data_IF_438099957270
#
_entry.id   IF_438099957270
#
_cell.length_a   1.000
_cell.length_b   1.000
_cell.length_c   1.000
_cell.angle_alpha   90.00
_cell.angle_beta   90.00
_cell.angle_gamma   90.00
#
_symmetry.space_group_name_H-M   'P 1'
#
loop_
_entity.id
_entity.type
_entity.pdbx_description
1 polymer ?
#
# COMPACT_ATOMS: atom_id res chain seq x y z
N UNK A 1 36.73 18.32 22.05
CA UNK A 1 36.23 18.38 21.11
C UNK A 1 37.40 17.15 20.36
N UNK A 2 36.63 16.15 20.15
CA UNK A 2 37.73 15.09 19.47
C UNK A 2 36.46 14.41 18.24
N UNK A 3 37.04 14.30 16.89
CA UNK A 3 35.98 13.78 16.09
C UNK A 3 35.58 12.41 16.32
N UNK A 4 34.16 12.39 15.66
CA UNK A 4 33.18 10.80 16.06
C UNK A 4 33.61 10.68 13.84
N UNK A 5 34.57 9.18 13.93
CA UNK A 5 34.82 7.93 13.40
C UNK A 5 33.69 8.20 12.20
N UNK A 6 33.46 8.56 10.93
CA UNK A 6 33.15 7.28 9.96
C UNK A 6 32.74 6.50 10.06
N UNK A 7 31.68 5.97 10.07
CA UNK A 7 31.22 4.68 10.27
C UNK A 7 31.29 4.35 8.76
N UNK A 8 32.18 3.53 8.43
CA UNK A 8 32.57 2.31 7.16
C UNK A 8 31.09 2.37 6.20
N UNK A 9 31.17 3.16 5.26
CA UNK A 9 29.81 2.63 4.41
C UNK A 9 29.56 1.34 4.22
N UNK A 10 28.24 1.07 4.77
CA UNK A 10 28.06 -0.58 4.54
C UNK A 10 27.06 -0.69 3.31
N UNK A 11 27.70 -1.04 2.30
CA UNK A 11 27.10 -1.92 0.73
C UNK A 11 26.89 -3.04 0.90
N UNK A 12 25.54 -2.12 1.51
CA UNK A 12 24.39 -3.49 1.27
C UNK A 12 23.79 -4.18 0.05
N UNK A 13 24.53 -5.08 -0.05
CA UNK A 13 24.28 -6.27 -1.53
C UNK A 13 22.33 -5.80 -1.76
N UNK A 14 22.01 -5.37 -3.01
CA UNK A 14 20.83 -4.95 -2.91
C UNK A 14 20.21 -6.47 -2.67
N UNK A 15 19.58 -6.62 -1.59
CA UNK A 15 18.35 -7.73 -1.33
C UNK A 15 17.44 -8.24 -2.53
N UNK A 16 17.40 -9.14 -3.33
CA UNK A 16 16.36 -8.99 -5.14
C UNK A 16 15.41 -8.56 -4.04
N UNK A 17 14.74 -7.63 -4.84
CA UNK A 17 13.53 -6.92 -4.01
C UNK A 17 12.37 -7.77 -4.93
N UNK A 18 12.57 -8.34 -3.74
CA UNK A 18 10.78 -9.70 -4.85
C UNK A 18 9.82 -8.51 -4.88
N UNK A 19 9.54 -8.21 -6.22
CA UNK A 19 8.53 -6.70 -6.46
C UNK A 19 6.85 -7.86 -6.47
N UNK A 20 6.48 -8.04 -5.38
CA UNK A 20 5.06 -8.20 -5.29
C UNK A 20 3.61 -6.97 -5.50
N UNK A 21 2.44 -7.30 -6.40
CA UNK A 21 2.12 -5.96 -6.55
C UNK A 21 0.50 -7.03 -6.22
N UNK A 22 -0.25 -6.85 -5.92
CA UNK A 22 -1.53 -6.94 -5.92
C UNK A 22 -2.68 -5.92 -6.32
N UNK A 23 -3.91 -5.94 -6.81
CA UNK A 23 -4.47 -5.58 -7.39
C UNK A 23 -6.28 -5.86 -7.29
N UNK A 24 -7.05 -4.92 -7.24
CA UNK A 24 -8.63 -5.68 -6.94
C UNK A 24 -9.09 -4.10 -7.50
N UNK A 25 -10.45 -4.05 -8.35
CA UNK A 25 -11.01 -3.34 -8.69
C UNK A 25 -12.86 -3.10 -7.90
N UNK A 26 -13.19 -2.07 -7.32
CA UNK A 26 -14.15 -1.72 -6.63
C UNK A 26 -14.70 0.37 -6.90
N UNK A 27 -16.24 -0.33 -7.21
CA UNK A 27 -16.44 0.70 -7.44
C UNK A 27 -15.91 2.44 -8.37
N UNK A 28 -15.86 1.81 -9.63
CA UNK A 28 -15.05 2.76 -10.51
C UNK A 28 -13.34 2.65 -9.75
N UNK A 29 -13.12 2.47 -8.98
CA UNK A 29 -11.41 2.55 -8.12
C UNK A 29 -11.19 1.25 -8.47
N UNK A 30 -9.37 1.60 -8.77
CA UNK A 30 -8.64 0.42 -8.88
C UNK A 30 -7.79 0.28 -7.75
N UNK A 31 -8.01 -0.47 -6.86
CA UNK A 31 -7.12 -0.58 -5.78
C UNK A 31 -5.72 -1.25 -5.96
N UNK A 32 -4.37 -0.83 -6.05
CA UNK A 32 -3.44 -1.70 -5.99
C UNK A 32 -2.32 -1.34 -4.70
N UNK A 33 -2.25 -2.32 -4.20
CA UNK A 33 -0.63 -2.79 -3.30
C UNK A 33 0.65 -2.89 -3.73
N UNK A 34 1.88 -2.71 -3.55
CA UNK A 34 2.98 -3.14 -3.95
C UNK A 34 4.25 -2.84 -2.93
N UNK A 35 5.24 -3.70 -2.77
CA UNK A 35 6.15 -3.68 -2.14
C UNK A 35 6.80 -2.62 -2.38
N UNK A 36 7.30 -1.70 -1.94
CA UNK A 36 8.36 -0.59 -1.06
C UNK A 36 9.86 -0.96 -0.70
N UNK A 37 11.01 -0.36 -1.31
CA UNK A 37 12.10 -0.85 -0.43
C UNK A 37 11.98 -0.14 1.19
N UNK A 38 11.05 0.33 1.63
CA UNK A 38 10.47 0.24 2.95
C UNK A 38 9.28 -0.30 2.88
N UNK A 39 8.55 -0.91 2.60
CA UNK A 39 7.46 -1.74 3.18
C UNK A 39 6.40 -1.37 1.89
N UNK A 40 5.10 -1.52 2.02
CA UNK A 40 4.24 -1.92 1.00
C UNK A 40 3.59 -0.49 0.65
N UNK A 41 2.79 0.02 -0.74
CA UNK A 41 2.45 1.32 -1.11
C UNK A 41 1.19 1.06 -1.52
N UNK A 42 0.08 1.33 -0.95
CA UNK A 42 -1.31 1.69 -1.06
C UNK A 42 -1.70 2.73 -1.92
N UNK A 43 -1.97 2.51 -2.86
CA UNK A 43 -2.61 3.35 -4.44
C UNK A 43 -3.85 3.25 -4.67
N UNK A 44 -4.26 4.05 -4.97
CA UNK A 44 -5.74 3.94 -5.03
C UNK A 44 -6.34 4.89 -6.24
N UNK A 45 -6.70 4.58 -7.82
CA UNK A 45 -6.65 5.21 -9.19
C UNK A 45 -8.49 5.12 -9.11
N UNK A 46 -8.29 6.26 -9.87
CA UNK A 46 -10.28 6.60 -10.73
C UNK A 46 -9.58 7.05 -12.09
N UNK A 47 -9.93 6.45 -13.19
CA UNK A 47 -10.23 7.02 -14.75
C UNK A 47 -8.37 7.47 -15.10
N UNK A 48 -7.55 6.37 -14.26
CA UNK A 48 -5.92 6.89 -15.26
C UNK A 48 -5.22 7.40 -13.78
N UNK A 49 -6.22 8.76 -12.97
CA UNK A 49 -5.80 9.48 -12.01
C UNK A 49 -5.17 9.01 -10.77
N UNK A 50 -4.28 9.12 -10.11
CA UNK A 50 -4.01 8.85 -8.56
C UNK A 50 -4.98 9.77 -7.40
N UNK A 51 -5.48 9.05 -6.84
CA UNK A 51 -6.36 10.01 -5.82
C UNK A 51 -5.82 9.81 -4.39
N UNK A 52 -5.08 8.57 -3.92
CA UNK A 52 -4.76 8.51 -2.69
C UNK A 52 -3.28 7.63 -3.11
N UNK A 53 -2.28 7.84 -1.87
CA UNK A 53 -1.15 7.12 -1.88
C UNK A 53 -0.52 6.75 -0.24
N UNK A 54 -0.34 5.98 0.06
CA UNK A 54 -0.24 5.49 1.46
C UNK A 54 0.76 4.25 2.05
N UNK A 55 2.20 5.03 2.46
CA UNK A 55 3.29 3.79 2.89
C UNK A 55 2.39 3.31 4.16
N UNK A 56 2.70 1.79 4.58
CA UNK A 56 2.37 0.90 5.57
C UNK A 56 3.54 0.07 5.83
N UNK A 57 4.23 -0.88 6.85
CA UNK A 57 4.51 -1.90 7.12
C UNK A 57 4.09 -2.91 6.96
N UNK A 58 2.83 -3.26 5.91
CA UNK A 58 2.85 -4.88 5.49
C UNK A 58 1.49 -4.88 4.60
N UNK A 59 1.21 -6.03 3.93
CA UNK A 59 0.38 -5.70 2.96
C UNK A 59 -0.50 -5.99 3.21
N UNK A 60 -0.65 -6.36 4.34
CA UNK A 60 -2.59 -6.23 5.02
C UNK A 60 -2.82 -4.81 5.41
N UNK A 61 -1.84 -3.86 6.33
CA UNK A 61 -1.95 -2.76 6.47
C UNK A 61 -2.60 -1.81 5.38
N UNK A 62 -1.65 -2.34 4.00
CA UNK A 62 -1.34 -1.28 3.23
C UNK A 62 -3.21 -1.90 2.18
N UNK A 63 -3.31 -3.30 2.48
CA UNK A 63 -4.92 -3.31 1.80
C UNK A 63 -6.09 -2.47 2.19
N UNK A 64 -6.00 -2.81 3.61
CA UNK A 64 -6.56 -1.73 4.39
C UNK A 64 -6.82 -0.39 3.82
N UNK A 65 -5.75 0.07 4.05
CA UNK A 65 -5.52 1.62 3.97
C UNK A 65 -6.52 1.75 2.71
N UNK A 66 -5.91 1.33 1.27
CA UNK A 66 -6.66 1.23 0.29
C UNK A 66 -7.97 1.12 -0.02
N UNK A 67 -8.69 0.18 1.12
CA UNK A 67 -10.21 0.20 1.28
C UNK A 67 -10.79 1.48 1.42
N UNK A 68 -10.18 1.51 2.90
CA UNK A 68 -10.58 2.47 3.95
C UNK A 68 -10.68 3.94 3.29
N UNK A 69 -9.74 4.27 2.67
CA UNK A 69 -10.17 5.42 1.66
C UNK A 69 -11.39 5.58 0.71
N UNK A 70 -11.66 4.02 -0.18
CA UNK A 70 -12.58 3.95 -0.89
C UNK A 70 -13.87 4.07 -0.21
N UNK A 71 -14.06 3.12 1.02
CA UNK A 71 -15.02 3.20 1.41
C UNK A 71 -15.08 5.18 2.07
N UNK A 72 -14.18 5.61 2.14
CA UNK A 72 -14.78 7.10 2.56
C UNK A 72 -15.01 7.99 1.22
N UNK A 73 -14.20 7.54 0.19
CA UNK A 73 -14.88 8.28 -1.11
C UNK A 73 -16.15 7.72 -1.78
N UNK A 74 -17.06 6.33 -1.65
CA UNK A 74 -18.31 5.48 -1.80
C UNK A 74 -19.03 6.25 -1.17
N UNK A 75 -18.90 6.20 0.28
CA UNK A 75 -19.87 6.18 1.71
C UNK A 75 -20.23 7.40 2.39
N UNK A 76 -18.56 8.06 2.16
CA UNK A 76 -18.59 9.08 3.19
C UNK A 76 -18.14 8.54 4.65
N UNK A 77 -18.16 9.13 5.52
CA UNK A 77 -18.25 8.55 7.06
C UNK A 77 -19.79 7.65 7.59
N UNK A 78 -20.32 7.33 6.51
CA UNK A 78 -21.91 6.63 7.08
C UNK A 78 -21.32 4.75 7.18
N UNK A 79 -19.97 4.77 6.42
CA UNK A 79 -20.06 3.44 6.55
C UNK A 79 -19.74 2.65 7.59
N UNK A 80 -20.42 1.39 8.00
CA UNK A 80 -20.88 0.61 9.11
C UNK A 80 -19.39 -0.70 9.37
N UNK A 81 -19.17 -1.57 8.27
CA UNK A 81 -18.54 -2.39 8.04
C UNK A 81 -16.55 -2.16 7.84
N UNK A 82 -16.50 -2.77 8.91
CA UNK A 82 -14.50 -2.54 9.40
C UNK A 82 -14.09 -2.70 7.81
N UNK A 83 -12.80 -1.58 7.39
CA UNK A 83 -12.23 -1.79 6.54
C UNK A 83 -11.27 -2.97 6.38
N UNK A 84 -11.00 -3.60 7.35
CA UNK A 84 -9.88 -4.38 7.27
C UNK A 84 -11.14 -5.88 6.88
N UNK A 85 -11.69 -6.04 7.45
CA UNK A 85 -12.87 -6.92 7.34
C UNK A 85 -12.74 -7.22 5.49
N UNK A 86 -13.56 -5.66 4.74
CA UNK A 86 -13.96 -5.35 3.63
C UNK A 86 -12.67 -6.11 2.67
N UNK A 87 -11.33 -5.43 3.25
CA UNK A 87 -10.22 -6.17 2.25
C UNK A 87 -9.98 -7.07 2.44
N UNK A 88 -10.41 -8.01 3.29
CA UNK A 88 -10.28 -9.76 3.50
C UNK A 88 -10.96 -10.09 2.33
N UNK A 89 -12.20 -9.61 2.33
CA UNK A 89 -13.10 -10.10 1.27
C UNK A 89 -13.79 -9.60 -0.29
N UNK A 90 -12.61 -8.88 -0.77
CA UNK A 90 -12.03 -8.52 -2.03
C UNK A 90 -10.92 -9.35 -2.39
N UNK A 91 -11.21 -9.39 -3.70
CA UNK A 91 -10.56 -10.85 -4.36
C UNK A 91 -9.35 -9.67 -5.02
N UNK A 92 -8.42 -9.84 -4.54
CA UNK A 92 -6.99 -9.59 -4.66
C UNK A 92 -6.03 -10.12 -5.67
N UNK A 93 -5.80 -9.88 -6.98
CA UNK A 93 -5.21 -9.94 -8.25
C UNK A 93 -3.73 -10.09 -8.04
N UNK A 94 -3.01 -10.52 -7.88
CA UNK A 94 -1.10 -10.57 -7.89
C UNK A 94 -1.00 -10.48 -9.39
N UNK A 95 0.19 -9.73 -9.80
CA UNK A 95 0.19 -8.99 -10.92
C UNK A 95 1.70 -8.56 -11.55
N UNK A 96 2.74 -9.44 -10.31
CA UNK A 96 4.06 -9.42 -10.94
C UNK A 96 4.44 -10.71 -10.74
#
# INVERSE_FOLDING_TARGET
MAPCMQTAGVIHRPLILIRSGYRTAWCDLLLSVETAAEGWTALVHQHGRALYTARRSSLSAAKTAAVEFALFRVAGGTWQESPERVAGQLRWSEYW
#
